data_IF_330567093862
#
_entry.id   IF_330567093862
#
_cell.length_a   1.000
_cell.length_b   1.000
_cell.length_c   1.000
_cell.angle_alpha   90.00
_cell.angle_beta   90.00
_cell.angle_gamma   90.00
#
_symmetry.space_group_name_H-M   'P 1'
#
loop_
_entity.id
_entity.type
_entity.pdbx_description
1 polymer ?
#
# COMPACT_ATOMS: atom_id res chain seq x y z
N UNK A 1 1.79 -6.75 19.25
CA UNK A 1 1.74 -7.37 18.16
C UNK A 1 2.86 -7.33 17.34
N UNK A 2 3.66 -7.63 15.84
CA UNK A 2 5.02 -7.30 15.55
C UNK A 2 5.50 -6.36 15.02
N UNK A 3 4.36 -5.27 14.60
CA UNK A 3 4.65 -3.76 14.41
C UNK A 3 5.01 -3.01 15.62
N UNK A 4 4.64 -2.87 16.67
CA UNK A 4 4.35 -2.57 17.89
C UNK A 4 6.40 -2.84 18.39
N UNK A 5 6.47 -4.27 18.05
CA UNK A 5 8.38 -4.50 18.30
C UNK A 5 9.09 -3.83 17.50
N UNK A 6 8.78 -3.40 16.25
CA UNK A 6 9.49 -2.94 15.03
C UNK A 6 9.64 -1.29 15.38
N UNK A 7 8.57 -0.77 15.86
CA UNK A 7 8.64 0.51 16.32
C UNK A 7 9.34 0.58 17.25
N UNK A 8 9.30 0.00 18.43
CA UNK A 8 10.49 0.03 20.05
C UNK A 8 11.59 -0.32 19.16
N UNK A 9 11.91 -0.76 18.36
CA UNK A 9 13.37 -1.29 17.57
C UNK A 9 13.75 0.01 16.79
N UNK A 10 13.15 0.60 16.37
CA UNK A 10 13.48 0.91 15.18
C UNK A 10 12.92 2.96 15.23
N UNK A 11 11.88 3.10 15.86
CA UNK A 11 11.43 4.62 16.00
C UNK A 11 13.27 5.68 16.34
N UNK A 12 14.05 5.36 17.24
CA UNK A 12 14.93 6.07 17.37
C UNK A 12 15.75 6.59 16.04
N UNK A 13 16.24 5.26 15.37
CA UNK A 13 17.04 5.70 14.31
C UNK A 13 16.35 6.20 13.20
N UNK A 14 14.65 6.00 13.02
CA UNK A 14 13.85 6.77 11.98
C UNK A 14 13.78 8.29 12.49
N UNK A 15 13.52 8.78 13.78
CA UNK A 15 13.84 9.97 13.76
C UNK A 15 15.67 9.99 13.64
N UNK A 16 16.62 9.60 13.76
CA UNK A 16 17.37 10.73 13.85
C UNK A 16 17.96 10.74 12.34
N UNK A 17 17.35 9.95 11.26
CA UNK A 17 17.14 9.65 10.12
C UNK A 17 16.65 10.67 9.13
N UNK A 18 15.56 11.01 10.17
CA UNK A 18 13.92 12.01 9.41
C UNK A 18 13.31 10.87 8.47
N UNK A 19 13.29 9.64 8.75
CA UNK A 19 12.22 8.65 7.66
C UNK A 19 10.90 8.42 8.38
N UNK A 20 9.92 8.66 7.67
CA UNK A 20 8.54 8.89 7.78
C UNK A 20 8.44 7.23 7.79
N UNK A 21 7.23 6.73 8.67
CA UNK A 21 6.66 5.36 8.59
C UNK A 21 5.18 5.52 8.22
N UNK A 22 5.02 4.92 7.14
CA UNK A 22 3.49 4.35 6.77
C UNK A 22 3.24 2.56 6.89
N UNK A 23 1.73 2.50 7.94
CA UNK A 23 1.43 1.38 7.64
C UNK A 23 0.04 0.88 8.01
N UNK A 24 -0.62 -0.40 7.21
CA UNK A 24 -1.84 -0.32 7.59
C UNK A 24 -1.91 -1.51 8.58
N UNK A 25 -0.84 -1.73 9.72
CA UNK A 25 -0.93 -2.61 10.63
C UNK A 25 -1.95 -2.25 11.89
N UNK A 26 -2.84 -0.71 11.90
CA UNK A 26 -4.00 -0.97 12.44
C UNK A 26 -5.04 -1.37 12.52
N UNK A 27 -5.16 -1.97 11.33
CA UNK A 27 -6.12 -2.82 11.04
C UNK A 27 -7.98 -2.20 11.20
N UNK A 28 -8.02 -2.94 11.88
CA UNK A 28 -9.77 -2.62 12.27
C UNK A 28 -9.48 -1.58 13.55
N UNK A 29 -8.11 -1.36 14.18
CA UNK A 29 -8.29 -0.37 15.50
C UNK A 29 -7.26 0.46 15.49
N UNK A 30 -6.86 1.43 14.19
CA UNK A 30 -5.86 2.55 14.24
C UNK A 30 -5.87 2.93 15.55
N UNK A 31 -6.47 3.88 15.38
CA UNK A 31 -6.57 4.74 16.71
C UNK A 31 -5.87 4.08 17.92
N UNK A 32 -6.33 2.81 18.74
CA UNK A 32 -5.66 2.37 19.81
C UNK A 32 -3.95 1.67 18.99
N UNK A 33 -3.77 1.09 18.17
CA UNK A 33 -2.80 0.83 17.63
C UNK A 33 -1.74 2.46 17.60
N UNK A 34 -2.42 3.36 17.65
CA UNK A 34 -1.67 5.16 17.33
C UNK A 34 -1.09 5.08 19.19
N UNK A 35 -2.45 5.16 19.72
CA UNK A 35 -1.65 5.41 20.71
C UNK A 35 -0.55 4.59 21.90
N UNK A 36 -1.21 3.07 21.60
CA UNK A 36 0.31 2.57 21.75
C UNK A 36 1.67 2.87 21.06
N UNK A 37 1.82 3.49 20.48
CA UNK A 37 3.14 3.61 19.66
C UNK A 37 3.29 5.19 20.34
N UNK A 38 2.61 5.92 20.48
CA UNK A 38 2.50 7.25 21.28
C UNK A 38 3.10 6.66 22.89
N UNK A 39 3.08 5.36 23.34
CA UNK A 39 3.27 5.86 24.43
C UNK A 39 4.48 4.90 24.65
N UNK A 40 5.10 4.17 23.66
CA UNK A 40 6.29 3.13 22.99
C UNK A 40 7.63 4.56 23.15
N UNK A 41 6.85 5.91 21.83
CA UNK A 41 7.89 6.83 21.71
C UNK A 41 7.86 7.97 23.03
N UNK A 42 6.90 7.66 23.97
CA UNK A 42 7.33 8.35 25.62
C UNK A 42 8.41 7.84 26.40
N UNK A 43 8.24 6.60 26.08
CA UNK A 43 8.96 5.40 27.07
C UNK A 43 10.65 5.96 26.61
N UNK A 44 10.26 5.86 25.29
CA UNK A 44 11.93 5.97 24.66
C UNK A 44 12.01 7.43 24.69
N UNK A 45 11.50 8.71 25.24
CA UNK A 45 11.40 10.02 25.33
C UNK A 45 11.97 10.60 23.84
N UNK A 46 11.34 10.11 22.49
CA UNK A 46 11.37 10.26 21.04
C UNK A 46 10.41 10.92 20.71
N UNK A 47 10.52 12.37 20.53
CA UNK A 47 9.60 13.17 19.66
C UNK A 47 9.36 12.49 18.71
N UNK A 48 8.32 12.17 18.02
CA UNK A 48 7.61 12.01 16.79
C UNK A 48 6.19 11.64 16.71
N UNK A 49 6.16 12.54 16.19
CA UNK A 49 4.05 13.00 15.49
C UNK A 49 3.67 11.95 15.22
N UNK A 50 2.64 11.32 15.85
CA UNK A 50 2.09 9.76 15.65
C UNK A 50 0.38 10.11 15.13
N UNK A 51 0.24 10.05 13.99
CA UNK A 51 -1.36 10.39 12.88
C UNK A 51 -1.88 8.63 13.25
N UNK A 52 -3.64 8.68 12.83
CA UNK A 52 -3.75 7.58 12.73
C UNK A 52 -5.01 7.68 11.33
N UNK A 53 -5.08 7.45 10.30
CA UNK A 53 -6.41 7.47 9.34
C UNK A 53 -7.76 6.50 10.16
N UNK A 54 -8.82 7.33 9.98
CA UNK A 54 -10.49 6.34 9.89
C UNK A 54 -10.83 6.39 8.86
N UNK A 55 -12.63 5.96 9.10
CA UNK A 55 -13.52 6.40 8.57
C UNK A 55 -13.82 5.39 7.19
N UNK A 56 -12.71 4.06 7.53
CA UNK A 56 -12.94 2.22 6.64
C UNK A 56 -14.26 1.73 7.76
N UNK A 57 -14.65 1.57 8.57
CA UNK A 57 -15.63 1.25 9.70
C UNK A 57 -16.81 1.51 9.38
N UNK A 58 -17.64 0.89 8.54
CA UNK A 58 -19.00 1.32 8.08
C UNK A 58 -20.19 1.14 8.91
N UNK A 59 -20.01 -0.17 9.86
CA UNK A 59 -20.62 -0.85 11.01
C UNK A 59 -21.73 0.59 11.45
N UNK A 60 -21.66 1.64 11.89
CA UNK A 60 -22.25 2.55 12.51
C UNK A 60 -23.06 3.50 11.41
N UNK A 61 -22.67 3.30 10.14
CA UNK A 61 -23.70 3.83 9.07
C UNK A 61 -24.21 2.78 7.84
N UNK A 62 -23.89 1.44 8.04
CA UNK A 62 -24.36 0.65 7.19
C UNK A 62 -25.89 0.85 6.95
N UNK A 63 -26.49 0.66 8.00
CA UNK A 63 -28.19 1.07 8.54
C UNK A 63 -29.01 2.06 7.45
N UNK A 64 -27.96 3.26 8.01
CA UNK A 64 -28.57 4.77 6.87
C UNK A 64 -27.81 4.33 5.32
N UNK A 65 -26.95 3.96 5.07
CA UNK A 65 -26.04 3.19 4.13
C UNK A 65 -27.62 2.59 2.64
N UNK A 66 -27.56 1.59 3.22
CA UNK A 66 -29.10 1.25 2.80
C UNK A 66 -30.22 1.56 2.16
N UNK A 67 -30.64 2.35 3.52
CA UNK A 67 -31.84 3.29 3.55
C UNK A 67 -31.95 4.40 2.45
N UNK A 68 -30.54 4.60 2.34
CA UNK A 68 -30.43 5.87 1.15
C UNK A 68 -30.11 5.13 -0.68
N UNK A 69 -30.21 3.61 -0.19
CA UNK A 69 -29.91 3.06 -1.79
C UNK A 69 -29.30 1.77 -1.81
N UNK A 70 -28.00 2.09 -1.03
CA UNK A 70 -26.86 1.28 -1.20
C UNK A 70 -27.29 0.08 -0.67
N UNK A 71 -27.39 -1.16 -1.69
CA UNK A 71 -27.30 -2.37 -1.46
C UNK A 71 -26.30 -3.78 -1.46
N UNK A 72 -25.12 -2.90 -1.25
CA UNK A 72 -23.90 -3.80 -1.00
C UNK A 72 -23.85 -5.03 -1.37
N UNK A 73 -23.73 -5.03 -3.04
CA UNK A 73 -24.00 -6.00 -3.83
C UNK A 73 -22.25 -6.72 -3.65
N UNK A 74 -22.35 -8.37 -3.50
CA UNK A 74 -22.02 -8.84 -4.01
C UNK A 74 -20.68 -8.79 -4.90
N UNK A 75 -19.44 -8.63 -5.13
CA UNK A 75 -19.35 -8.47 -6.81
C UNK A 75 -18.78 -9.67 -7.52
N UNK A 76 -18.78 -10.76 -7.06
CA UNK A 76 -18.63 -12.44 -7.58
C UNK A 76 -19.88 -12.31 -8.38
N UNK A 77 -21.07 -12.53 -7.25
CA UNK A 77 -22.32 -12.97 -7.83
C UNK A 77 -23.69 -12.31 -8.02
N UNK A 78 -23.23 -11.47 -7.86
CA UNK A 78 -24.34 -9.48 -7.64
C UNK A 78 -25.83 -9.88 -6.90
N UNK A 79 -25.15 -10.46 -5.56
CA UNK A 79 -26.43 -10.79 -4.41
C UNK A 79 -26.75 -9.60 -3.71
N UNK A 80 -27.68 -8.97 -3.49
CA UNK A 80 -27.55 -7.79 -2.46
C UNK A 80 -26.95 -8.45 -0.83
N UNK A 81 -26.58 -7.43 -0.26
CA UNK A 81 -26.24 -8.00 1.09
C UNK A 81 -28.09 -8.38 1.77
N UNK A 82 -29.39 -8.07 1.94
CA UNK A 82 -29.77 -8.05 2.29
C UNK A 82 -30.69 -10.01 2.09
N UNK A 83 -30.13 -10.01 0.62
CA UNK A 83 -30.19 -11.82 0.17
C UNK A 83 -29.71 -12.62 0.84
N UNK A 84 -28.57 -11.98 1.63
CA UNK A 84 -27.36 -13.43 1.63
C UNK A 84 -27.63 -14.24 3.00
N UNK A 85 -28.82 -13.83 3.54
CA UNK A 85 -29.35 -14.28 4.85
C UNK A 85 -27.94 -14.30 6.05
N UNK A 86 -27.09 -13.17 5.87
CA UNK A 86 -26.64 -13.04 7.02
C UNK A 86 -26.22 -11.64 7.88
N UNK A 87 -26.08 -11.90 8.70
CA UNK A 87 -25.90 -10.33 9.35
C UNK A 87 -24.31 -9.86 9.74
N UNK A 88 -23.89 -8.92 9.21
CA UNK A 88 -22.26 -8.43 9.05
C UNK A 88 -22.23 -8.50 10.69
N UNK A 89 -20.93 -8.97 10.87
CA UNK A 89 -20.11 -8.55 11.93
C UNK A 89 -19.04 -7.20 12.32
N UNK A 90 -18.42 -7.61 10.09
CA UNK A 90 -17.81 -5.93 10.45
C UNK A 90 -17.89 -5.32 8.78
N UNK A 91 -18.02 -4.20 8.31
CA UNK A 91 -18.05 -3.64 7.03
C UNK A 91 -16.80 -2.77 7.19
N UNK A 92 -16.02 -3.13 6.35
CA UNK A 92 -15.05 -2.29 6.08
C UNK A 92 -14.40 -1.45 4.57
N UNK A 93 -14.87 -0.18 4.12
CA UNK A 93 -14.64 0.62 3.01
C UNK A 93 -12.54 0.42 3.13
N UNK A 94 -12.00 -0.30 1.71
CA UNK A 94 -11.08 0.25 1.44
C UNK A 94 -11.11 1.71 1.35
N UNK A 95 -9.91 2.02 1.65
CA UNK A 95 -9.42 3.41 1.84
C UNK A 95 -8.27 3.70 0.99
N UNK A 96 -7.97 4.94 0.29
CA UNK A 96 -7.07 5.24 -0.56
C UNK A 96 -5.77 6.12 0.28
N UNK A 97 -4.85 6.68 -0.67
CA UNK A 97 -4.22 7.18 -0.22
C UNK A 97 -4.16 9.05 0.73
N UNK A 98 -5.11 9.60 -0.03
CA UNK A 98 -4.99 11.02 0.52
C UNK A 98 -5.35 11.33 2.06
N UNK A 99 -5.82 10.46 2.55
CA UNK A 99 -5.56 10.53 4.14
C UNK A 99 -4.28 10.54 4.43
N UNK A 100 -3.41 9.55 4.28
CA UNK A 100 -1.68 9.48 4.12
C UNK A 100 -1.08 10.59 3.99
N UNK A 101 -1.56 11.42 2.61
CA UNK A 101 -0.77 12.61 1.97
C UNK A 101 -1.42 13.35 3.11
N UNK A 102 -2.48 13.66 4.19
CA UNK A 102 -2.97 14.88 4.53
C UNK A 102 -2.48 14.63 6.11
N UNK A 103 -1.97 13.69 6.34
CA UNK A 103 -1.01 13.28 7.52
C UNK A 103 0.26 13.74 7.49
N UNK A 104 0.80 13.49 6.80
CA UNK A 104 2.35 13.78 6.21
C UNK A 104 2.40 15.13 5.83
N UNK A 105 1.55 15.68 5.45
CA UNK A 105 1.32 17.59 4.56
C UNK A 105 1.06 18.19 6.60
N UNK A 106 0.46 17.63 7.42
CA UNK A 106 0.20 17.80 8.92
C UNK A 106 1.68 17.41 9.26
N UNK A 107 2.49 17.24 9.16
CA UNK A 107 3.85 16.64 9.59
C UNK A 107 3.89 15.00 10.76
N UNK A 108 3.01 14.61 10.63
CA UNK A 108 2.95 12.97 11.14
C UNK A 108 4.45 12.81 10.81
N UNK A 109 5.27 12.08 11.47
CA UNK A 109 6.02 10.83 11.27
C UNK A 109 5.82 9.89 11.20
N UNK A 110 4.11 8.71 11.81
CA UNK A 110 4.13 7.72 11.89
C UNK A 110 2.96 7.67 11.58
N UNK A 111 2.59 7.14 10.40
CA UNK A 111 1.20 7.17 9.40
C UNK A 111 0.11 6.29 10.26
N UNK A 112 -0.57 5.57 10.77
CA UNK A 112 -1.15 4.43 11.28
C UNK A 112 -2.31 4.08 10.20
N UNK A 113 -2.47 3.70 9.45
CA UNK A 113 -3.74 3.30 8.54
C UNK A 113 -4.55 1.97 9.09
N UNK A 114 -6.24 2.08 8.53
CA UNK A 114 -6.98 1.39 8.79
C UNK A 114 -7.22 -0.18 8.16
N UNK A 115 -8.28 -0.60 6.86
CA UNK A 115 -7.89 -0.31 5.91
C UNK A 115 -8.00 0.24 4.77
N UNK A 116 -6.63 -0.05 4.02
CA UNK A 116 -6.57 0.64 3.13
C UNK A 116 -6.10 -0.15 1.82
N UNK A 117 -5.81 0.12 0.42
CA UNK A 117 -5.71 -0.81 -0.31
C UNK A 117 -3.64 -0.73 -0.01
N UNK A 118 -3.25 -1.72 -0.48
CA UNK A 118 -2.13 -1.89 0.00
C UNK A 118 -1.12 -0.65 -0.61
N UNK A 119 -1.58 -0.58 -1.89
CA UNK A 119 -0.19 0.35 -2.69
C UNK A 119 -0.61 1.71 -1.90
N UNK A 120 -1.66 2.23 -1.07
CA UNK A 120 -1.79 3.38 -0.72
C UNK A 120 -0.95 3.88 0.16
N UNK A 121 -0.75 2.69 1.03
CA UNK A 121 0.74 3.28 1.84
C UNK A 121 1.57 3.42 1.06
N UNK A 122 1.91 3.43 -0.17
CA UNK A 122 3.16 3.63 -1.02
C UNK A 122 2.52 5.32 -1.68
N UNK A 123 1.80 5.16 -2.43
CA UNK A 123 0.94 6.30 -3.23
C UNK A 123 0.89 7.63 -2.14
N UNK A 124 0.39 7.13 -1.12
CA UNK A 124 0.56 8.57 -0.17
C UNK A 124 1.68 9.22 0.13
N UNK A 125 2.62 8.91 0.81
CA UNK A 125 3.81 8.78 0.61
C UNK A 125 4.52 9.56 -0.47
N UNK A 126 4.66 8.93 -1.47
CA UNK A 126 5.06 9.63 -3.25
C UNK A 126 3.92 11.18 -3.41
N UNK A 127 2.67 10.90 -3.13
CA UNK A 127 1.86 12.41 -3.52
C UNK A 127 2.76 13.41 -2.26
N UNK A 128 2.68 12.92 -1.17
CA UNK A 128 3.11 13.98 -0.16
C UNK A 128 4.39 15.00 -0.74
N UNK A 129 5.46 13.82 -1.14
CA UNK A 129 6.68 14.10 -1.57
C UNK A 129 6.68 15.32 -2.83
N UNK A 130 6.07 14.97 -3.45
CA UNK A 130 6.00 15.47 -5.17
C UNK A 130 4.78 16.24 -5.11
N UNK A 131 3.69 15.97 -4.36
CA UNK A 131 2.73 17.28 -4.09
C UNK A 131 1.82 17.21 -4.55
N UNK A 132 1.68 16.09 -5.40
CA UNK A 132 0.75 15.40 -6.75
C UNK A 132 -0.76 16.33 -6.22
N UNK A 133 -1.85 15.97 -7.20
CA UNK A 133 -3.15 16.32 -7.36
C UNK A 133 -3.64 15.25 -7.24
N UNK A 134 -4.92 14.83 -6.97
CA UNK A 134 -6.17 13.88 -7.43
C UNK A 134 -5.84 13.43 -9.23
N UNK A 135 -5.72 14.55 -9.92
CA UNK A 135 -5.79 13.93 -11.60
C UNK A 135 -4.44 13.82 -12.14
N UNK A 136 -3.16 13.91 -11.09
CA UNK A 136 -1.93 13.33 -11.51
C UNK A 136 -2.38 12.18 -12.02
N UNK A 137 -3.29 11.81 -12.66
CA UNK A 137 -3.32 10.15 -12.72
C UNK A 137 -1.89 9.21 -13.04
N UNK A 138 -1.26 9.55 -14.45
CA UNK A 138 0.37 8.97 -14.28
C UNK A 138 1.40 8.41 -13.68
N UNK A 139 1.81 9.78 -12.52
CA UNK A 139 2.23 9.85 -11.58
C UNK A 139 1.38 8.66 -10.67
N UNK A 140 0.35 8.97 -10.08
CA UNK A 140 -0.27 7.94 -8.90
C UNK A 140 -0.28 6.69 -9.62
N UNK A 141 -0.66 5.92 -10.63
CA UNK A 141 -0.41 4.90 -11.61
C UNK A 141 0.85 4.32 -11.10
N UNK A 142 2.16 5.22 -11.56
CA UNK A 142 3.44 4.52 -11.08
C UNK A 142 3.52 4.13 -9.78
N UNK A 143 3.18 4.76 -9.00
CA UNK A 143 3.44 4.81 -7.37
C UNK A 143 2.30 3.83 -6.89
N UNK A 144 1.00 3.77 -7.64
CA UNK A 144 0.21 2.49 -7.58
C UNK A 144 0.92 1.04 -7.86
N UNK A 145 1.63 1.06 -9.24
CA UNK A 145 2.72 0.02 -9.58
C UNK A 145 3.71 -0.39 -8.32
N UNK A 146 4.18 0.49 -7.94
CA UNK A 146 5.39 0.40 -7.59
C UNK A 146 4.97 -0.35 -5.73
N UNK A 147 3.86 0.14 -5.22
CA UNK A 147 3.15 -0.12 -4.02
C UNK A 147 2.98 -1.66 -3.82
N UNK A 148 2.07 -2.15 -5.43
CA UNK A 148 2.09 -3.60 -5.74
C UNK A 148 3.16 -4.54 -5.77
N UNK A 149 4.11 -3.78 -6.72
CA UNK A 149 5.51 -4.76 -6.67
C UNK A 149 6.00 -4.95 -4.81
N UNK A 150 6.00 -4.23 -4.43
CA UNK A 150 7.20 -4.18 -2.85
C UNK A 150 6.00 -5.18 -1.86
N UNK A 151 4.72 -4.69 -1.38
CA UNK A 151 3.56 -4.75 -0.95
C UNK A 151 3.96 -6.48 -0.32
N UNK A 152 4.35 -7.44 -1.24
CA UNK A 152 4.62 -8.52 -0.77
C UNK A 152 5.92 -8.97 -0.12
N UNK A 153 6.65 -7.98 0.26
CA UNK A 153 8.47 -8.23 0.69
C UNK A 153 9.04 -9.21 -0.40
N UNK A 154 9.86 -10.60 0.08
CA UNK A 154 10.84 -11.39 -0.89
C UNK A 154 10.17 -11.63 -1.77
N UNK A 155 8.87 -11.59 -2.18
CA UNK A 155 8.03 -12.14 -3.45
C UNK A 155 8.96 -11.69 -4.77
N UNK A 156 8.81 -9.79 -4.11
CA UNK A 156 9.55 -9.48 -5.50
C UNK A 156 10.81 -9.83 -5.74
N UNK A 157 11.18 -10.17 -4.94
CA UNK A 157 13.05 -10.33 -4.79
C UNK A 157 13.28 -11.59 -5.09
N UNK A 158 12.72 -12.37 -5.88
CA UNK A 158 12.46 -13.93 -6.12
C UNK A 158 11.66 -14.88 -5.35
N UNK A 159 10.96 -14.37 -4.48
CA UNK A 159 10.29 -15.58 -3.60
C UNK A 159 8.71 -16.16 -4.26
N UNK A 160 8.59 -15.24 -5.26
CA UNK A 160 7.45 -15.52 -6.30
C UNK A 160 7.77 -16.07 -7.58
N UNK A 161 9.20 -16.14 -7.95
CA UNK A 161 9.57 -16.01 -9.15
C UNK A 161 9.76 -17.85 -9.65
N UNK A 162 9.02 -18.32 -10.71
CA UNK A 162 8.83 -19.59 -11.19
C UNK A 162 9.66 -19.85 -11.48
N UNK A 163 11.06 -19.01 -11.98
CA UNK A 163 12.50 -19.55 -13.00
C UNK A 163 13.56 -19.27 -11.25
N UNK A 164 12.80 -20.33 -10.31
CA UNK A 164 13.88 -19.80 -9.03
C UNK A 164 15.07 -20.59 -9.20
N UNK A 165 15.81 -21.51 -10.43
CA UNK A 165 17.27 -21.52 -10.75
C UNK A 165 17.83 -20.76 -10.92
N UNK A 166 17.18 -19.10 -10.88
CA UNK A 166 17.99 -18.17 -11.81
C UNK A 166 18.58 -17.32 -10.63
N UNK A 167 17.57 -17.34 -9.70
CA UNK A 167 18.55 -16.96 -8.03
C UNK A 167 19.54 -17.60 -7.34
N UNK A 168 20.66 -16.97 -7.13
CA UNK A 168 21.89 -17.75 -6.71
C UNK A 168 21.70 -17.91 -5.34
N UNK A 169 20.96 -17.39 -4.15
CA UNK A 169 20.66 -17.92 -2.94
C UNK A 169 19.42 -17.02 -2.31
N UNK A 170 18.87 -18.44 -1.61
CA UNK A 170 17.44 -17.61 -1.04
C UNK A 170 17.57 -17.01 0.74
N UNK A 171 19.23 -17.38 0.79
CA UNK A 171 20.16 -17.17 2.04
C UNK A 171 19.73 -15.19 2.51
N UNK A 172 19.09 -14.86 3.37
CA UNK A 172 19.09 -13.40 4.13
C UNK A 172 18.66 -12.66 2.33
N UNK A 173 17.01 -13.34 2.27
CA UNK A 173 16.88 -12.68 0.90
C UNK A 173 16.12 -10.72 1.62
N UNK A 174 16.52 -10.18 0.72
CA UNK A 174 16.95 -8.62 0.65
C UNK A 174 15.22 -8.40 0.05
N UNK A 175 14.85 -7.19 1.36
CA UNK A 175 13.59 -6.83 0.59
C UNK A 175 13.61 -6.13 -0.35
N UNK A 176 12.40 -5.40 -1.22
CA UNK A 176 12.25 -4.53 -2.52
C UNK A 176 12.64 -3.30 -1.99
N UNK A 177 13.32 -2.84 -2.50
CA UNK A 177 13.18 -0.88 -2.36
C UNK A 177 12.65 -0.35 -3.62
N UNK A 178 11.73 0.56 -3.47
CA UNK A 178 11.19 1.36 -5.13
C UNK A 178 11.61 2.79 -4.78
N UNK A 179 12.62 3.28 -5.47
CA UNK A 179 12.85 4.90 -5.66
C UNK A 179 11.65 5.61 -6.51
N UNK A 180 11.15 6.09 -6.09
CA UNK A 180 10.42 6.92 -6.56
C UNK A 180 10.64 8.03 -7.33
N UNK A 181 10.16 8.17 -8.78
CA UNK A 181 10.38 9.90 -9.13
C UNK A 181 8.85 10.79 -9.36
N UNK A 182 9.24 11.93 -9.64
CA UNK A 182 7.84 12.58 -9.67
C UNK A 182 6.70 12.77 -10.75
N UNK A 183 7.47 12.18 -11.53
CA UNK A 183 6.65 11.54 -13.01
C UNK A 183 5.86 10.16 -12.69
N UNK A 184 6.29 9.68 -11.85
CA UNK A 184 5.74 8.10 -11.04
C UNK A 184 6.89 7.00 -11.68
N UNK A 185 7.61 6.89 -12.83
CA UNK A 185 8.67 6.21 -12.99
C UNK A 185 9.19 5.88 -11.36
N UNK A 186 10.07 4.55 -11.85
CA UNK A 186 10.98 4.00 -10.59
C UNK A 186 12.01 3.08 -11.07
N UNK A 187 12.96 2.89 -9.48
CA UNK A 187 13.53 1.43 -9.59
C UNK A 187 13.04 0.44 -8.78
N UNK A 188 13.55 -0.51 -9.12
CA UNK A 188 13.26 -1.86 -8.13
C UNK A 188 14.58 -2.10 -8.11
N UNK A 189 15.09 -2.16 -6.66
CA UNK A 189 16.31 -2.67 -5.77
C UNK A 189 16.34 -3.10 -4.59
N UNK A 190 17.19 -3.80 -4.66
CA UNK A 190 16.95 -4.48 -2.58
C UNK A 190 18.70 -4.04 -2.01
N UNK A 191 18.65 -3.82 -0.69
CA UNK A 191 19.69 -3.88 -0.38
C UNK A 191 21.18 -4.98 -0.74
N UNK A 192 22.23 -4.10 -1.13
CA UNK A 192 23.36 -4.78 -1.46
C UNK A 192 23.89 -6.43 -0.38
N UNK A 193 24.42 -6.79 -1.22
CA UNK A 193 24.77 -8.47 -0.14
C UNK A 193 24.21 -9.01 0.85
N UNK A 194 22.63 -9.09 0.02
CA UNK A 194 21.37 -9.77 0.26
C UNK A 194 21.04 -10.70 -0.77
N UNK A 195 20.41 -12.04 -0.41
CA UNK A 195 20.37 -13.04 -1.49
C UNK A 195 19.02 -12.48 -1.99
N UNK A 196 18.34 -13.39 -3.10
CA UNK A 196 17.09 -12.89 -3.87
C UNK A 196 17.67 -12.44 -5.12
N UNK A 197 16.83 -11.74 -6.21
CA UNK A 197 17.16 -11.26 -7.19
C UNK A 197 16.07 -10.44 -7.65
N UNK A 198 16.84 -9.36 -8.15
CA UNK A 198 15.60 -8.10 -9.01
C UNK A 198 15.99 -8.74 -10.29
N UNK A 199 15.27 -8.41 -11.25
CA UNK A 199 15.21 -8.51 -12.88
C UNK A 199 13.66 -8.62 -13.45
N UNK A 200 14.02 -8.00 -14.40
CA UNK A 200 12.67 -8.19 -15.18
C UNK A 200 11.45 -9.10 -14.77
N UNK A 201 12.34 -10.06 -14.73
CA UNK A 201 11.60 -11.38 -14.60
C UNK A 201 10.75 -11.94 -13.34
N UNK A 202 11.82 -10.94 -11.91
CA UNK A 202 10.77 -11.08 -10.63
C UNK A 202 10.21 -10.09 -10.70
N UNK A 203 10.22 -8.79 -10.96
CA UNK A 203 9.30 -7.70 -11.05
C UNK A 203 7.98 -8.06 -12.13
N UNK A 204 7.86 -8.45 -12.79
CA UNK A 204 6.85 -9.10 -13.63
C UNK A 204 6.46 -9.82 -13.02
N UNK A 205 6.83 -10.81 -12.64
CA UNK A 205 6.02 -12.03 -11.73
C UNK A 205 5.57 -11.38 -10.67
N UNK A 206 5.81 -10.22 -9.98
CA UNK A 206 4.93 -9.31 -8.91
C UNK A 206 3.94 -8.70 -9.67
N UNK A 207 4.23 -7.88 -10.85
CA UNK A 207 3.11 -7.45 -11.64
C UNK A 207 1.75 -7.80 -11.51
N UNK A 208 1.58 -9.74 -11.99
CA UNK A 208 0.88 -10.03 -12.57
C UNK A 208 0.55 -10.65 -11.33
N UNK A 209 1.19 -10.87 -9.72
CA UNK A 209 0.17 -11.41 -8.71
C UNK A 209 -1.00 -11.07 -8.53
N UNK A 210 -1.90 -11.49 -7.96
CA UNK A 210 -3.38 -11.25 -7.68
C UNK A 210 -4.59 -9.91 -8.92
N UNK A 211 -3.64 -9.63 -9.41
CA UNK A 211 -4.66 -9.07 -10.94
C UNK A 211 -5.45 -9.78 -11.99
N UNK A 212 -6.48 -9.22 -11.83
CA UNK A 212 -7.68 -10.20 -12.55
C UNK A 212 -7.89 -9.56 -14.59
N UNK A 213 -7.02 -7.94 -14.38
CA UNK A 213 -7.26 -6.94 -15.47
C UNK A 213 -6.28 -6.60 -15.70
N UNK A 214 -5.58 -5.52 -17.00
CA UNK A 214 -4.31 -4.95 -17.22
C UNK A 214 -4.65 -3.74 -16.42
N UNK A 215 -6.07 -3.33 -16.35
CA UNK A 215 -6.72 -2.20 -15.67
C UNK A 215 -7.02 -2.62 -14.14
N UNK A 216 -6.03 -1.90 -13.37
CA UNK A 216 -5.71 -2.33 -12.11
C UNK A 216 -6.59 -0.90 -11.38
N UNK A 217 -7.77 -1.45 -10.31
CA UNK A 217 -9.00 -0.59 -9.62
C UNK A 217 -8.55 -0.24 -8.94
N UNK A 218 -7.90 0.66 -8.08
CA UNK A 218 -8.19 1.28 -7.06
C UNK A 218 -8.74 2.74 -6.76
N UNK A 219 -8.78 2.66 -5.33
CA UNK A 219 -9.73 4.63 -4.81
C UNK A 219 -9.04 5.91 -5.32
N UNK A 220 -7.46 5.93 -5.85
CA UNK A 220 -6.72 6.69 -5.89
C UNK A 220 -6.99 6.54 -7.42
N UNK A 221 -6.54 5.74 -8.33
CA UNK A 221 -6.39 5.64 -9.83
C UNK A 221 -6.55 4.65 -10.20
N UNK A 222 -6.84 4.25 -11.73
CA UNK A 222 -6.85 3.28 -12.53
C UNK A 222 -5.85 3.21 -13.03
N UNK A 223 -4.74 2.17 -12.96
CA UNK A 223 -3.34 2.04 -13.19
C UNK A 223 -3.42 1.03 -14.25
N UNK A 224 -3.24 1.03 -15.95
CA UNK A 224 -2.96 0.96 -16.97
C UNK A 224 -1.80 -0.07 -16.96
N UNK A 225 -1.75 -1.45 -16.71
CA UNK A 225 -0.55 -2.06 -16.46
C UNK A 225 0.44 -2.39 -17.47
N UNK A 226 -0.72 -2.52 -18.69
CA UNK A 226 -0.33 -3.12 -19.91
C UNK A 226 0.70 -1.76 -20.71
N UNK A 227 0.69 -0.45 -20.02
CA UNK A 227 1.37 0.20 -20.58
C UNK A 227 2.60 0.39 -19.80
N UNK A 228 2.96 -0.24 -18.80
CA UNK A 228 4.59 -0.36 -18.57
C UNK A 228 5.66 -0.58 -19.12
N UNK A 229 6.71 0.23 -18.97
CA UNK A 229 8.28 -0.27 -19.94
C UNK A 229 8.65 -0.77 -18.06
N UNK A 230 9.52 -1.58 -18.64
CA UNK A 230 10.27 -2.75 -17.51
C UNK A 230 11.51 -3.16 -18.09
N UNK A 231 12.27 -2.36 -18.05
CA UNK A 231 14.09 -2.39 -18.15
C UNK A 231 14.88 -2.86 -17.03
N UNK A 232 15.97 -4.02 -16.95
CA UNK A 232 16.89 -4.10 -16.19
C UNK A 232 18.16 -3.34 -16.86
N UNK A 233 18.71 -2.77 -15.78
CA UNK A 233 19.52 -1.13 -15.89
C UNK A 233 20.89 -1.66 -14.85
N UNK A 234 20.91 -2.83 -14.13
CA UNK A 234 22.34 -3.14 -13.45
C UNK A 234 21.47 -4.35 -13.28
N UNK A 235 22.67 -5.67 -12.51
CA UNK A 235 22.55 -6.25 -11.23
C UNK A 235 21.28 -6.14 -10.42
N UNK A 236 20.39 -6.02 -10.26
CA UNK A 236 19.17 -6.10 -8.54
C UNK A 236 18.97 -4.77 -8.90
N UNK A 237 18.80 -4.35 -10.26
CA UNK A 237 18.40 -2.92 -10.10
C UNK A 237 17.67 -2.76 -12.02
N UNK A 238 16.12 -2.99 -11.46
CA UNK A 238 15.02 -2.43 -12.97
C UNK A 238 14.17 -1.26 -12.92
N UNK A 239 14.41 -0.61 -13.94
CA UNK A 239 14.11 0.83 -14.30
C UNK A 239 12.29 0.38 -14.36
N UNK A 240 11.55 1.17 -14.16
CA UNK A 240 9.51 0.56 -14.24
C UNK A 240 9.50 2.03 -14.90
N UNK A 241 8.83 2.18 -15.55
CA UNK A 241 8.03 3.85 -16.14
C UNK A 241 6.64 3.47 -17.00
N UNK A 242 6.45 4.36 -17.22
CA UNK A 242 5.17 4.43 -18.44
C UNK A 242 3.74 4.42 -18.15
N UNK A 243 3.48 3.79 -16.62
CA UNK A 243 2.10 3.84 -16.09
C UNK A 243 1.11 4.70 -16.66
N UNK A 244 -0.02 4.77 -17.69
CA UNK A 244 -0.74 5.42 -17.76
C UNK A 244 -1.66 5.60 -16.49
N UNK A 245 -2.67 5.99 -15.98
CA UNK A 245 -3.35 6.07 -15.10
C UNK A 245 -4.43 7.03 -15.58
N UNK A 246 -5.69 6.59 -15.15
CA UNK A 246 -7.60 7.22 -15.37
C UNK A 246 -8.05 7.16 -14.31
N UNK A 247 -9.24 8.06 -14.32
CA UNK A 247 -9.89 8.69 -13.00
C UNK A 247 -10.13 7.11 -12.14
N UNK A 248 -10.37 7.36 -10.85
CA UNK A 248 -10.70 6.59 -10.17
C UNK A 248 -12.19 5.97 -10.12
N UNK A 249 -12.49 4.97 -9.57
CA UNK A 249 -14.32 4.15 -9.64
C UNK A 249 -15.34 5.26 -8.86
N UNK A 250 -16.70 5.80 -9.22
CA UNK A 250 -17.19 6.07 -8.25
C UNK A 250 -17.37 5.39 -6.83
N UNK A 251 -17.36 4.28 -6.84
CA UNK A 251 -17.41 3.41 -6.03
C UNK A 251 -16.30 2.83 -5.14
N UNK A 252 -16.15 2.70 -3.83
CA UNK A 252 -15.33 1.96 -2.84
C UNK A 252 -15.54 0.14 -2.85
N UNK A 253 -14.65 -0.48 -2.60
CA UNK A 253 -14.85 -1.86 -2.29
C UNK A 253 -14.65 -1.91 -1.10
N UNK A 254 -15.94 -2.99 -0.44
CA UNK A 254 -16.45 -2.54 0.91
C UNK A 254 -15.94 -4.52 1.34
N UNK A 255 -15.25 -4.40 2.20
CA UNK A 255 -15.04 -6.08 3.12
C UNK A 255 -16.24 -6.06 3.71
N UNK A 256 -17.20 -6.85 3.69
CA UNK A 256 -18.48 -7.33 5.22
C UNK A 256 -18.13 -8.93 5.43
N UNK A 257 -18.08 -8.94 6.32
CA UNK A 257 -17.82 -10.66 7.21
C UNK A 257 -18.79 -10.64 8.58
#
# INVERSE_FOLDING_TARGET
GTFLKQINQLAKSCKEKNIKIVSNAGGLNPKSMAIEIEKILKEQSIDMKVAYIDGDDLMPTISNLKKSGEEFKNIDKGKKLDESGYSPLTANAYLGAWGIKEALDKGADIVVCPRVTDAAVVIGPAAWKFNWKRDNYDALAGALAAGHIIECGCQATGGNYAFFKEVESFDNVGYPIAEIYDDGSFYVTKHPDTGGLVSTGTVTAQLLYEINSPAYVNPDVIAHFDTLKIEEVEKDKVYVSGCRGSSPPDKHKVCIN
#
